data_IF_552614961948
#
_entry.id   IF_552614961948
#
_cell.length_a   1.000
_cell.length_b   1.000
_cell.length_c   1.000
_cell.angle_alpha   90.00
_cell.angle_beta   90.00
_cell.angle_gamma   90.00
#
_symmetry.space_group_name_H-M   'P 1'
#
loop_
_entity.id
_entity.type
_entity.pdbx_description
1 polymer ?
#
# COMPACT_ATOMS: atom_id res chain seq x y z
N UNK A 1 -26.10 5.35 -7.17
CA UNK A 1 -26.43 3.98 -8.93
C UNK A 1 -24.65 3.73 -9.41
N UNK A 2 -24.51 2.64 -9.42
CA UNK A 2 -22.76 2.49 -9.03
C UNK A 2 -22.35 3.14 -10.73
N UNK A 3 -21.39 4.13 -10.83
CA UNK A 3 -20.72 4.70 -11.91
C UNK A 3 -19.54 3.91 -12.51
N UNK A 4 -19.54 2.40 -12.51
CA UNK A 4 -18.68 1.59 -13.24
C UNK A 4 -19.23 0.94 -14.54
N UNK A 5 -18.23 1.29 -15.39
CA UNK A 5 -18.86 1.09 -17.19
C UNK A 5 -18.13 -0.45 -16.77
N UNK A 6 -18.85 -1.19 -17.51
CA UNK A 6 -18.26 -2.76 -17.90
C UNK A 6 -18.14 -2.13 -19.46
N UNK A 7 -16.51 -2.60 -19.67
CA UNK A 7 -15.80 -2.86 -20.79
C UNK A 7 -15.93 -3.88 -21.83
N UNK A 8 -16.29 -3.73 -23.11
CA UNK A 8 -16.53 -4.97 -23.78
C UNK A 8 -15.10 -5.35 -24.62
N UNK A 9 -14.66 -6.49 -24.76
CA UNK A 9 -13.82 -7.12 -25.76
C UNK A 9 -14.26 -6.78 -26.91
N UNK A 10 -13.67 -6.66 -27.97
CA UNK A 10 -13.95 -6.28 -29.48
C UNK A 10 -14.78 -7.49 -30.17
N UNK A 11 -14.91 -8.85 -28.90
CA UNK A 11 -16.02 -9.72 -29.32
C UNK A 11 -17.52 -10.26 -28.36
N UNK A 12 -17.52 -8.78 -27.64
CA UNK A 12 -18.47 -8.34 -26.75
C UNK A 12 -18.38 -8.74 -25.53
N UNK A 13 -17.62 -9.72 -24.46
CA UNK A 13 -17.70 -10.23 -23.56
C UNK A 13 -16.90 -8.68 -22.82
N UNK A 14 -17.64 -9.29 -21.67
CA UNK A 14 -16.80 -7.84 -20.49
C UNK A 14 -15.47 -8.21 -20.12
N UNK A 15 -14.58 -7.21 -20.80
CA UNK A 15 -13.34 -7.46 -20.70
C UNK A 15 -12.51 -6.63 -19.10
N UNK A 16 -13.27 -5.91 -18.05
CA UNK A 16 -13.17 -5.49 -16.87
C UNK A 16 -14.47 -4.69 -16.35
N UNK A 17 -14.87 -4.24 -15.27
CA UNK A 17 -14.83 -2.77 -14.91
C UNK A 17 -14.19 -1.91 -14.60
N UNK A 18 -14.04 -1.09 -15.85
CA UNK A 18 -12.60 -0.18 -15.41
C UNK A 18 -13.46 1.52 -15.42
N UNK A 19 -12.92 2.03 -14.32
CA UNK A 19 -12.51 3.47 -14.19
C UNK A 19 -13.88 4.11 -13.50
N UNK A 20 -14.37 5.13 -12.90
CA UNK A 20 -15.11 6.07 -12.76
C UNK A 20 -14.99 6.69 -14.55
N UNK A 21 -16.43 6.98 -15.10
CA UNK A 21 -16.46 7.74 -16.11
C UNK A 21 -16.42 9.23 -15.90
N UNK A 22 -16.16 9.97 -17.60
CA UNK A 22 -16.88 11.25 -17.16
C UNK A 22 -18.32 11.15 -17.74
N UNK A 23 -18.75 12.53 -16.83
CA UNK A 23 -20.29 12.66 -17.57
C UNK A 23 -20.34 13.27 -19.20
N UNK A 24 -21.44 12.69 -19.26
CA UNK A 24 -21.89 12.68 -20.92
C UNK A 24 -21.77 13.83 -21.70
N UNK A 25 -22.11 15.06 -20.29
CA UNK A 25 -21.87 16.68 -20.85
C UNK A 25 -20.48 17.05 -20.64
N UNK A 26 -19.77 16.41 -20.06
CA UNK A 26 -18.08 16.72 -20.36
C UNK A 26 -17.70 17.49 -21.19
N UNK A 27 -16.38 18.79 -21.57
CA UNK A 27 -16.23 19.05 -22.34
C UNK A 27 -15.26 18.36 -23.11
N UNK A 28 -15.34 17.76 -24.58
CA UNK A 28 -13.56 16.95 -25.17
C UNK A 28 -12.42 17.13 -24.61
N UNK A 29 -12.09 18.25 -23.87
CA UNK A 29 -11.07 18.74 -22.90
C UNK A 29 -10.79 17.85 -21.91
N UNK A 30 -11.84 17.62 -20.97
CA UNK A 30 -12.11 17.12 -19.58
C UNK A 30 -11.07 15.72 -19.71
N UNK A 31 -10.73 14.77 -20.90
CA UNK A 31 -9.79 13.40 -20.38
C UNK A 31 -8.76 13.77 -20.14
N UNK A 32 -7.77 15.29 -20.64
CA UNK A 32 -6.74 15.72 -20.43
C UNK A 32 -7.06 16.42 -19.09
N UNK A 33 -7.81 17.35 -18.71
CA UNK A 33 -7.47 17.96 -17.44
C UNK A 33 -8.13 17.10 -15.66
N UNK A 34 -6.81 16.91 -14.94
CA UNK A 34 -7.10 16.08 -13.70
C UNK A 34 -8.61 16.83 -13.35
N UNK A 35 -8.92 17.99 -13.20
CA UNK A 35 -9.89 18.76 -12.26
C UNK A 35 -11.42 17.74 -12.99
N UNK A 36 -11.44 17.70 -14.21
CA UNK A 36 -12.57 16.90 -14.08
C UNK A 36 -12.99 15.49 -13.99
N UNK A 37 -11.86 15.15 -13.86
CA UNK A 37 -11.08 13.23 -13.99
C UNK A 37 -12.11 13.21 -12.88
N UNK A 38 -12.85 11.69 -13.01
CA UNK A 38 -13.78 11.62 -11.65
C UNK A 38 -12.77 11.05 -10.23
N UNK A 39 -12.71 11.65 -9.69
CA UNK A 39 -12.40 11.53 -8.21
C UNK A 39 -13.14 10.74 -7.24
N UNK A 40 -11.74 10.08 -6.90
CA UNK A 40 -12.48 9.38 -5.34
C UNK A 40 -12.72 10.07 -4.48
N UNK A 41 -14.08 10.25 -3.28
CA UNK A 41 -14.00 10.93 -2.45
C UNK A 41 -13.33 10.02 -1.15
N UNK A 42 -13.04 10.88 -0.24
CA UNK A 42 -12.21 10.76 1.42
C UNK A 42 -12.45 10.12 1.46
N UNK A 43 -14.19 9.50 1.76
CA UNK A 43 -15.05 8.24 2.82
C UNK A 43 -14.97 7.13 1.46
N UNK A 44 -15.35 7.52 0.19
CA UNK A 44 -15.16 6.01 -0.36
C UNK A 44 -13.56 5.77 -0.08
N UNK A 45 -12.43 5.89 0.09
CA UNK A 45 -11.54 5.79 -0.12
C UNK A 45 -10.99 5.16 1.38
N UNK A 46 -12.13 5.60 2.52
CA UNK A 46 -11.73 5.09 4.02
C UNK A 46 -11.78 3.92 4.01
N UNK A 47 -11.74 2.50 3.59
CA UNK A 47 -11.06 1.51 3.44
C UNK A 47 -9.48 1.33 3.47
N UNK A 48 -8.92 1.96 2.60
CA UNK A 48 -7.50 2.18 2.05
C UNK A 48 -7.06 3.41 2.82
N UNK A 49 -7.27 3.61 4.13
CA UNK A 49 -6.39 4.53 4.97
C UNK A 49 -5.14 3.52 5.36
N UNK A 50 -4.33 4.24 5.82
CA UNK A 50 -3.16 3.43 6.45
C UNK A 50 -3.83 3.20 8.03
N UNK A 51 -2.85 2.74 8.80
CA UNK A 51 -3.18 2.25 10.07
C UNK A 51 -2.95 3.61 11.03
N UNK A 52 -3.44 4.04 11.64
CA UNK A 52 -3.44 5.20 12.44
C UNK A 52 -2.54 5.58 13.29
N UNK A 53 -1.86 6.49 13.20
CA UNK A 53 -0.26 7.23 13.63
C UNK A 53 0.06 6.75 15.09
N UNK A 54 0.71 6.56 15.65
CA UNK A 54 1.05 5.65 17.11
C UNK A 54 1.52 7.13 17.99
N UNK A 55 0.68 7.29 18.93
CA UNK A 55 2.01 8.51 19.54
C UNK A 55 3.24 8.60 19.76
N UNK A 56 3.42 7.36 20.10
CA UNK A 56 5.06 6.49 20.50
C UNK A 56 5.20 5.41 20.38
N UNK A 57 6.26 4.78 19.59
CA UNK A 57 6.90 3.58 19.29
C UNK A 57 7.56 2.87 20.69
N UNK A 58 7.78 3.63 21.86
CA UNK A 58 8.43 2.87 22.83
C UNK A 58 7.27 1.75 23.47
N UNK A 59 7.72 0.52 23.68
CA UNK A 59 7.00 -0.62 23.98
C UNK A 59 6.51 -1.12 22.76
N UNK A 60 6.89 -0.92 21.60
CA UNK A 60 5.92 -1.26 20.44
C UNK A 60 7.05 -2.13 19.48
N UNK A 61 5.92 -3.20 19.50
CA UNK A 61 6.29 -4.08 18.04
C UNK A 61 6.43 -3.32 16.41
N UNK A 62 7.90 -3.01 16.01
CA UNK A 62 7.74 -2.61 15.02
C UNK A 62 8.55 -3.47 13.86
N UNK A 63 7.85 -3.74 12.86
CA UNK A 63 8.12 -4.53 11.87
C UNK A 63 8.63 -4.22 10.42
N UNK A 64 10.25 -4.45 10.53
CA UNK A 64 10.68 -4.38 9.23
C UNK A 64 10.52 -5.14 8.25
N UNK A 65 10.25 -4.62 6.86
CA UNK A 65 9.59 -5.73 5.78
C UNK A 65 10.56 -5.59 4.73
N UNK A 66 11.15 -6.71 4.30
CA UNK A 66 12.52 -6.16 3.01
C UNK A 66 11.49 -6.85 2.16
N UNK A 67 11.36 -6.00 1.23
CA UNK A 67 10.68 -6.29 -0.20
C UNK A 67 10.90 -6.98 -1.24
N UNK A 68 12.60 -7.15 -1.19
CA UNK A 68 13.64 -8.08 -1.99
C UNK A 68 13.82 -6.95 -2.82
N UNK A 69 13.41 -5.31 -2.75
CA UNK A 69 14.57 -4.94 -3.55
C UNK A 69 16.40 -4.70 -3.39
N UNK A 70 16.95 -4.59 -4.37
CA UNK A 70 18.28 -4.80 -4.33
C UNK A 70 18.79 -3.81 -3.58
N UNK A 71 19.86 -4.41 -2.55
CA UNK A 71 20.23 -3.22 -1.32
C UNK A 71 19.64 -3.44 -0.17
N UNK A 72 18.03 -3.54 -0.04
CA UNK A 72 16.95 -3.59 0.33
C UNK A 72 17.05 -4.15 2.03
N UNK A 73 17.90 -5.40 1.94
CA UNK A 73 17.97 -6.27 3.30
C UNK A 73 19.48 -5.60 3.67
N UNK A 74 20.25 -4.96 3.36
CA UNK A 74 21.29 -4.75 4.25
C UNK A 74 20.67 -3.34 5.03
N UNK A 75 19.88 -2.40 4.61
CA UNK A 75 19.03 -1.11 5.15
C UNK A 75 18.68 -1.82 5.97
N UNK A 76 17.97 -2.68 6.29
CA UNK A 76 16.76 -3.42 7.36
C UNK A 76 17.80 -3.71 8.14
N UNK A 77 18.75 -4.60 7.99
CA UNK A 77 19.88 -4.82 8.97
C UNK A 77 20.10 -3.95 9.71
N UNK A 78 20.84 -2.75 9.19
CA UNK A 78 21.43 -1.27 9.81
C UNK A 78 20.21 -0.67 10.48
N UNK A 79 18.82 -0.78 9.82
CA UNK A 79 17.95 -0.05 10.34
C UNK A 79 17.51 -0.60 11.81
N UNK A 80 17.34 -1.80 11.91
CA UNK A 80 17.09 -2.60 13.03
C UNK A 80 18.52 -2.44 14.14
N UNK A 81 19.87 -2.64 13.71
CA UNK A 81 20.88 -2.39 14.64
C UNK A 81 20.75 -0.38 15.14
N UNK A 82 20.24 0.43 14.40
CA UNK A 82 20.30 1.39 14.99
C UNK A 82 19.43 1.47 15.73
N UNK A 83 17.89 0.34 15.49
CA UNK A 83 16.78 1.30 16.41
C UNK A 83 17.44 0.24 17.88
N UNK A 84 18.30 -0.64 17.96
CA UNK A 84 18.78 -1.49 19.25
C UNK A 84 19.80 -0.60 19.90
N UNK A 85 20.22 0.43 19.33
CA UNK A 85 21.48 0.93 19.47
C UNK A 85 21.05 2.34 20.33
N UNK A 86 19.78 3.18 19.49
CA UNK A 86 19.21 4.17 19.82
C UNK A 86 18.12 4.11 20.32
N UNK A 87 17.02 3.48 20.31
CA UNK A 87 15.84 3.37 20.63
C UNK A 87 15.68 1.64 21.14
N UNK A 88 16.21 0.97 22.78
CA UNK A 88 16.24 0.19 22.82
C UNK A 88 14.57 -0.31 23.10
N UNK A 89 13.80 0.72 23.65
CA UNK A 89 12.55 0.24 24.18
C UNK A 89 11.46 -0.04 22.97
N UNK A 90 12.17 0.28 21.74
CA UNK A 90 11.18 -0.35 20.19
C UNK A 90 11.84 -1.51 20.15
N UNK A 91 10.76 -2.76 20.22
CA UNK A 91 11.04 -3.62 19.70
C UNK A 91 10.99 -3.67 17.83
N UNK A 92 12.40 -4.58 17.71
CA UNK A 92 12.12 -4.40 16.02
C UNK A 92 12.02 -6.03 15.53
N UNK A 93 11.41 -6.24 14.91
CA UNK A 93 11.29 -7.82 13.83
C UNK A 93 11.41 -7.80 12.22
N UNK A 94 12.69 -8.11 12.04
CA UNK A 94 12.91 -7.87 10.27
C UNK A 94 12.37 -9.09 9.77
N UNK A 95 11.62 -9.31 8.69
CA UNK A 95 10.98 -10.07 8.13
C UNK A 95 11.59 -9.82 6.38
N UNK A 96 12.17 -10.30 6.12
CA UNK A 96 12.56 -11.10 4.24
C UNK A 96 11.51 -11.50 3.85
N UNK A 97 10.53 -10.54 2.52
CA UNK A 97 9.38 -11.86 1.90
C UNK A 97 10.30 -12.98 0.94
N UNK A 98 9.65 -13.52 1.18
CA UNK A 98 9.69 -14.79 0.14
C UNK A 98 9.49 -15.06 -1.24
N UNK A 99 9.34 -13.92 -1.51
CA UNK A 99 8.58 -13.88 -2.98
C UNK A 99 8.62 -12.61 -3.62
N UNK A 100 8.31 -12.12 -4.75
CA UNK A 100 9.26 -10.90 -5.29
C UNK A 100 8.30 -9.91 -4.62
N UNK A 101 8.81 -8.53 -4.48
CA UNK A 101 7.88 -7.02 -4.05
C UNK A 101 6.59 -7.46 -4.54
N UNK A 102 6.15 -7.84 -5.84
CA UNK A 102 4.76 -7.97 -6.18
C UNK A 102 4.06 -8.92 -6.15
N UNK A 103 4.52 -9.44 -5.20
CA UNK A 103 3.91 -10.88 -4.95
C UNK A 103 3.05 -10.46 -3.53
N UNK A 104 1.89 -11.01 -3.66
CA UNK A 104 1.04 -11.24 -2.30
C UNK A 104 1.71 -12.02 -1.35
N UNK A 105 1.66 -11.14 0.04
CA UNK A 105 2.25 -12.78 1.07
C UNK A 105 0.79 -12.93 2.40
N UNK A 106 0.14 -13.60 2.42
CA UNK A 106 -1.16 -13.35 3.07
C UNK A 106 -0.77 -13.99 4.62
N UNK A 107 0.31 -14.64 4.47
CA UNK A 107 0.60 -15.03 6.04
C UNK A 107 1.74 -14.14 6.76
N UNK A 108 2.46 -13.28 6.40
CA UNK A 108 3.34 -12.48 6.70
C UNK A 108 2.38 -11.56 7.03
N UNK A 109 1.22 -10.92 5.93
CA UNK A 109 0.43 -9.97 6.42
C UNK A 109 -0.53 -10.27 7.68
N UNK A 110 -1.03 -11.15 7.81
CA UNK A 110 -2.08 -12.07 9.03
C UNK A 110 -1.16 -11.90 10.19
N UNK A 111 0.14 -12.18 10.18
CA UNK A 111 1.37 -12.07 11.20
C UNK A 111 1.63 -11.12 11.99
N UNK A 112 1.84 -9.87 11.14
CA UNK A 112 1.75 -8.61 11.09
C UNK A 112 0.89 -7.84 11.63
N UNK A 113 -0.65 -8.04 11.34
CA UNK A 113 -2.08 -7.57 11.49
C UNK A 113 -2.26 -8.11 13.22
N UNK A 114 -1.94 -9.57 13.48
CA UNK A 114 -1.55 -9.95 15.03
C UNK A 114 -0.86 -9.38 16.07
N UNK A 115 0.43 -9.26 15.25
CA UNK A 115 1.30 -8.81 16.59
C UNK A 115 2.00 -7.90 16.18
N UNK A 116 2.33 -7.08 15.24
CA UNK A 116 2.93 -5.73 14.41
C UNK A 116 1.69 -4.00 15.36
N UNK A 117 3.03 -3.32 15.80
CA UNK A 117 1.93 -2.03 16.35
C UNK A 117 1.84 -1.22 14.97
N UNK A 118 3.20 -1.19 14.17
CA UNK A 118 3.50 -0.27 13.00
C UNK A 118 4.42 -1.45 12.27
N UNK A 119 4.69 -0.97 11.17
CA UNK A 119 5.59 -1.39 9.53
C UNK A 119 6.15 -0.38 9.02
N UNK A 120 7.36 -0.79 8.96
CA UNK A 120 8.29 0.30 7.42
C UNK A 120 8.99 -0.85 6.57
N UNK A 121 8.03 -0.76 5.24
CA UNK A 121 8.64 -1.13 4.08
C UNK A 121 9.51 -1.03 3.45
N UNK A 122 10.62 -1.38 2.96
CA UNK A 122 12.04 -1.33 2.17
C UNK A 122 11.45 -1.76 0.80
N UNK A 123 10.61 -0.49 -0.04
CA UNK A 123 10.21 -0.45 -1.12
C UNK A 123 10.96 -0.19 -2.33
N UNK A 124 12.21 0.66 -2.19
CA UNK A 124 13.12 0.92 -3.12
C UNK A 124 14.22 2.52 -2.55
N UNK A 125 15.20 2.19 -3.59
CA UNK A 125 16.24 3.10 -3.23
C UNK A 125 16.37 3.94 -4.72
#
# INVERSE_FOLDING_TARGET
>A
MSNKCVVLDPIGQPSGIFGRRLEIDSPMFAIHDPTYQPRDTSENLSSLKMAERLDTLEGKAVYLVNTGFAGGREFMEELQDWFAKNRPGVKTILKNKTTSMFTDEPDLWREIKQNGDAVVFGVGG
#
